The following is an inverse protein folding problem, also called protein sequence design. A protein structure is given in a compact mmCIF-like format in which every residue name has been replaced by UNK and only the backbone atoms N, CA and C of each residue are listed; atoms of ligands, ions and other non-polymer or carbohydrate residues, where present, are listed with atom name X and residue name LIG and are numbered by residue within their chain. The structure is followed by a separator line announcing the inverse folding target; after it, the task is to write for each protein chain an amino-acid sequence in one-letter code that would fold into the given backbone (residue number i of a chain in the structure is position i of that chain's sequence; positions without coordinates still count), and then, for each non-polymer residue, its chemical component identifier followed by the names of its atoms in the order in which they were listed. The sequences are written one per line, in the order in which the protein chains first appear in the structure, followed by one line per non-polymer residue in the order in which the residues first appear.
data_IF_283982019824
#
_entry.id   IF_283982019824
#
_cell.length_a   1.000
_cell.length_b   1.000
_cell.length_c   1.000
_cell.angle_alpha   90.00
_cell.angle_beta   90.00
_cell.angle_gamma   90.00
#
_symmetry.space_group_name_H-M   'P 1'
#
loop_
_entity.id
_entity.type
_entity.pdbx_description
1 polymer ?
#
# COMPACT_ATOMS: atom_id res chain seq x y z
N UNK A 1 -49.88 24.23 1.18
CA UNK A 1 -48.47 24.62 1.89
C UNK A 1 -47.30 24.21 1.71
N UNK A 2 -46.55 25.16 1.40
CA UNK A 2 -44.94 24.96 1.72
C UNK A 2 -44.09 23.83 1.60
N UNK A 3 -43.31 24.22 -0.15
CA UNK A 3 -41.93 24.60 -0.47
C UNK A 3 -40.78 24.06 0.91
N UNK A 4 -39.89 22.94 -0.15
CA UNK A 4 -38.79 22.75 0.63
C UNK A 4 -37.88 22.94 -0.15
N UNK A 5 -37.12 23.99 -0.13
CA UNK A 5 -36.13 24.60 -0.43
C UNK A 5 -34.34 24.09 -0.67
N UNK A 6 -33.43 24.20 -2.23
CA UNK A 6 -32.47 23.85 -2.27
C UNK A 6 -32.24 24.86 -1.19
N UNK A 7 -30.70 23.55 -0.68
CA UNK A 7 -28.97 24.52 -0.10
C UNK A 7 -28.18 23.96 -1.03
N UNK A 8 -27.87 24.98 -1.47
CA UNK A 8 -26.27 24.76 -2.27
C UNK A 8 -25.46 25.64 -1.29
N UNK A 9 -24.17 25.03 -0.93
CA UNK A 9 -23.50 25.58 -0.57
C UNK A 9 -22.35 25.50 -0.83
N UNK A 10 -21.71 26.99 -0.98
CA UNK A 10 -20.21 26.81 -1.69
C UNK A 10 -19.42 27.64 -0.46
N UNK A 11 -18.26 26.47 0.18
CA UNK A 11 -17.14 26.91 0.60
C UNK A 11 -16.35 26.93 -0.07
N UNK A 12 -15.74 28.78 -0.05
CA UNK A 12 -14.35 29.05 -0.82
C UNK A 12 -13.53 28.66 -0.21
N UNK A 13 -12.47 28.41 -0.68
CA UNK A 13 -10.94 28.23 -0.38
C UNK A 13 -10.29 29.05 -0.27
N UNK A 14 -10.40 29.91 1.36
CA UNK A 14 -9.46 30.90 1.57
C UNK A 14 -7.98 30.39 1.19
N UNK A 15 -7.72 31.62 0.22
CA UNK A 15 -5.83 31.71 0.26
C UNK A 15 -4.76 31.58 2.04
N UNK A 16 -4.34 30.45 2.29
CA UNK A 16 -3.53 31.23 3.55
C UNK A 16 -2.10 31.64 3.15
N UNK A 17 -1.89 32.37 4.10
CA UNK A 17 -0.49 33.32 4.13
C UNK A 17 0.32 32.80 4.04
N UNK A 18 1.30 33.93 3.32
CA UNK A 18 3.15 33.52 3.54
C UNK A 18 4.03 33.48 4.62
N UNK A 19 4.20 32.30 5.35
CA UNK A 19 5.30 32.60 6.28
C UNK A 19 6.55 32.90 5.61
N UNK A 20 7.21 33.96 5.44
CA UNK A 20 8.91 34.33 5.30
C UNK A 20 9.73 33.65 6.61
N UNK A 21 10.51 32.62 6.57
CA UNK A 21 11.23 32.62 7.59
C UNK A 21 12.31 33.25 7.14
N UNK A 22 12.69 34.64 7.88
CA UNK A 22 13.85 35.40 8.07
C UNK A 22 14.81 34.47 8.57
N UNK A 23 15.32 34.43 8.20
CA UNK A 23 16.99 33.79 8.82
C UNK A 23 18.11 34.85 9.64
N UNK A 24 17.82 35.01 11.08
CA UNK A 24 19.17 35.72 11.45
C UNK A 24 20.43 36.14 10.76
N UNK A 25 20.64 36.85 10.49
CA UNK A 25 22.38 36.48 10.36
C UNK A 25 23.36 36.50 11.23
N UNK A 26 24.18 35.25 12.00
CA UNK A 26 24.56 35.21 12.31
C UNK A 26 26.29 36.19 12.44
N UNK A 27 26.16 36.75 13.50
CA UNK A 27 27.40 37.89 13.42
C UNK A 27 28.40 37.43 13.90
N UNK A 28 29.42 36.60 13.39
CA UNK A 28 30.70 35.87 13.63
C UNK A 28 31.55 35.73 12.55
N UNK A 29 32.01 36.31 11.55
CA UNK A 29 33.18 36.70 10.59
C UNK A 29 34.39 36.38 11.05
N UNK A 30 34.83 35.77 11.98
CA UNK A 30 36.13 35.70 11.59
C UNK A 30 37.34 35.46 11.14
N UNK A 31 38.23 35.97 10.24
CA UNK A 31 38.97 36.46 8.49
C UNK A 31 40.27 36.25 10.23
N UNK A 32 40.13 34.61 9.44
CA UNK A 32 41.87 34.36 9.89
C UNK A 32 42.41 33.92 8.71
N UNK A 33 43.19 34.62 7.61
CA UNK A 33 43.98 34.31 6.71
C UNK A 33 44.65 32.92 7.22
N UNK A 34 45.06 31.90 6.24
CA UNK A 34 46.00 30.93 6.76
C UNK A 34 47.29 31.05 6.38
N UNK A 35 48.03 31.74 7.27
CA UNK A 35 49.58 31.59 6.51
C UNK A 35 49.97 29.91 7.10
N UNK A 36 50.48 29.39 6.11
CA UNK A 36 51.53 27.92 6.26
C UNK A 36 50.53 27.12 6.90
N UNK A 37 50.46 25.78 6.14
CA UNK A 37 50.82 24.12 6.25
C UNK A 37 50.71 23.79 7.69
N UNK A 38 49.22 23.47 8.27
CA UNK A 38 48.91 22.45 9.00
C UNK A 38 47.54 22.15 8.51
N UNK A 39 47.57 20.81 7.99
CA UNK A 39 46.03 19.95 7.52
C UNK A 39 45.67 20.48 8.64
N UNK A 40 44.50 21.06 9.41
CA UNK A 40 43.72 20.85 10.44
C UNK A 40 42.34 19.81 9.84
N UNK A 41 42.94 18.66 10.24
CA UNK A 41 41.53 17.89 10.12
C UNK A 41 40.48 18.00 10.98
N UNK A 42 39.14 18.59 10.26
CA UNK A 42 38.01 18.79 10.26
C UNK A 42 37.25 16.86 11.08
N UNK A 43 38.05 16.70 11.65
CA UNK A 43 37.00 15.40 12.71
C UNK A 43 35.89 15.53 12.97
N UNK A 44 34.68 15.64 12.59
CA UNK A 44 33.47 16.16 13.29
C UNK A 44 32.47 15.45 12.13
N UNK A 45 32.00 14.68 11.83
CA UNK A 45 30.85 14.34 11.38
C UNK A 45 29.64 14.47 12.58
N UNK A 46 28.63 15.28 12.31
CA UNK A 46 27.55 15.55 13.37
C UNK A 46 27.23 13.94 13.44
N UNK A 47 27.34 13.22 11.84
CA UNK A 47 26.16 11.66 12.34
C UNK A 47 27.66 10.99 12.83
N UNK A 48 27.89 10.70 14.18
CA UNK A 48 28.85 9.49 14.48
C UNK A 48 28.25 8.11 14.79
N UNK A 49 27.03 8.13 14.84
CA UNK A 49 26.09 7.11 15.25
C UNK A 49 25.20 6.97 13.89
N UNK A 50 25.60 5.45 13.15
CA UNK A 50 24.13 4.84 12.26
C UNK A 50 23.08 4.92 13.14
N UNK A 51 21.75 5.48 12.44
CA UNK A 51 20.72 5.29 13.34
C UNK A 51 20.42 4.40 12.81
N UNK A 52 19.66 3.14 13.71
CA UNK A 52 19.13 2.35 13.83
C UNK A 52 17.91 2.64 12.61
N UNK A 53 17.74 1.67 11.70
CA UNK A 53 16.77 1.95 10.64
C UNK A 53 15.51 1.46 10.98
N UNK A 54 14.61 2.47 11.38
CA UNK A 54 13.09 1.87 11.62
C UNK A 54 12.40 1.07 11.27
N UNK A 55 12.97 0.67 9.95
CA UNK A 55 12.21 -0.62 8.85
C UNK A 55 13.56 -1.36 8.44
N UNK A 56 13.55 -2.63 8.66
CA UNK A 56 14.65 -3.80 8.49
C UNK A 56 13.77 -4.43 7.14
N UNK A 57 14.81 -4.97 6.66
CA UNK A 57 14.20 -5.88 5.01
C UNK A 57 12.92 -7.18 5.55
N UNK A 58 13.32 -7.66 7.14
CA UNK A 58 12.51 -8.41 7.33
C UNK A 58 10.92 -7.59 7.57
N UNK A 59 10.89 -6.41 8.26
CA UNK A 59 9.54 -5.81 8.02
C UNK A 59 9.12 -5.53 6.72
N UNK A 60 9.24 -6.07 5.32
CA UNK A 60 8.62 -6.23 4.37
C UNK A 60 8.12 -7.57 4.18
N UNK A 61 6.79 -7.29 3.92
CA UNK A 61 5.66 -8.65 3.43
C UNK A 61 5.29 -8.38 2.67
N UNK A 62 5.60 -9.76 1.54
CA UNK A 62 5.29 -9.28 0.05
C UNK A 62 3.49 -9.31 0.15
N UNK A 63 3.29 -9.22 -0.92
CA UNK A 63 1.66 -8.54 -0.95
C UNK A 63 1.04 -9.63 -1.45
N UNK A 64 -0.24 -10.18 -0.42
CA UNK A 64 -0.73 -11.68 -1.24
C UNK A 64 -1.62 -11.66 -2.88
N UNK A 65 -1.54 -12.21 -3.07
CA UNK A 65 -2.19 -12.69 -4.31
C UNK A 65 -3.46 -12.24 -4.49
N UNK A 66 -3.75 -11.96 -5.84
CA UNK A 66 -5.29 -11.61 -6.16
C UNK A 66 -5.36 -11.91 -7.26
N UNK A 67 -7.43 -11.99 -7.44
CA UNK A 67 -8.00 -12.18 -8.58
C UNK A 67 -8.97 -11.47 -8.61
N UNK A 68 -9.09 -11.09 -9.94
CA UNK A 68 -9.93 -9.62 -10.68
C UNK A 68 -11.40 -10.79 -11.24
N UNK A 69 -12.05 -11.28 -10.42
CA UNK A 69 -13.33 -11.46 -10.97
C UNK A 69 -14.24 -10.55 -12.10
N UNK A 70 -14.16 -11.13 -13.64
CA UNK A 70 -15.14 -9.95 -14.31
C UNK A 70 -16.57 -10.52 -14.06
N UNK A 71 -16.90 -11.72 -13.53
CA UNK A 71 -18.65 -12.48 -13.57
C UNK A 71 -18.61 -13.40 -12.39
N UNK A 72 -19.94 -13.21 -12.32
CA UNK A 72 -20.55 -14.00 -11.11
C UNK A 72 -19.75 -15.40 -11.24
N UNK A 73 -19.25 -15.18 -9.93
CA UNK A 73 -17.95 -16.96 -9.89
C UNK A 73 -18.73 -17.61 -8.19
N UNK A 74 -18.79 -19.22 -8.47
CA UNK A 74 -18.96 -19.33 -7.69
C UNK A 74 -17.85 -20.11 -6.42
N UNK A 75 -17.64 -20.23 -5.27
CA UNK A 75 -16.68 -20.75 -4.74
C UNK A 75 -17.68 -21.43 -3.67
N UNK A 76 -16.39 -22.68 -3.28
CA UNK A 76 -16.40 -23.72 -2.64
C UNK A 76 -16.17 -24.07 -1.18
N UNK A 77 -16.58 -24.78 -0.77
CA UNK A 77 -15.59 -25.33 0.30
C UNK A 77 -14.72 -26.34 0.24
N UNK A 78 -14.57 -27.08 -0.73
CA UNK A 78 -13.49 -28.19 -1.05
C UNK A 78 -13.28 -27.89 -2.39
N UNK A 79 -11.87 -28.06 -2.56
CA UNK A 79 -11.67 -28.40 -4.55
C UNK A 79 -12.61 -29.58 -5.19
N UNK A 80 -13.09 -29.21 -6.58
CA UNK A 80 -13.45 -30.22 -6.97
C UNK A 80 -14.72 -30.42 -6.87
N UNK A 81 -15.89 -29.59 -5.71
CA UNK A 81 -16.74 -29.77 -5.12
C UNK A 81 -18.26 -29.10 -6.54
N UNK A 82 -18.96 -29.95 -6.76
CA UNK A 82 -19.95 -29.32 -7.39
C UNK A 82 -21.15 -28.23 -6.93
N UNK A 83 -21.03 -29.00 -5.60
CA UNK A 83 -22.10 -27.46 -5.10
C UNK A 83 -21.32 -26.40 -4.68
N UNK A 84 -21.84 -25.36 -4.69
CA UNK A 84 -21.10 -24.31 -4.12
C UNK A 84 -21.87 -23.69 -3.17
N UNK A 85 -20.96 -22.84 -2.30
CA UNK A 85 -21.68 -22.36 -0.98
C UNK A 85 -22.04 -21.83 -1.06
N UNK A 86 -21.64 -20.72 -2.15
CA UNK A 86 -22.17 -19.31 -2.44
C UNK A 86 -21.52 -18.69 -4.18
N UNK A 87 -22.14 -17.75 -4.18
CA UNK A 87 -21.65 -16.97 -4.74
C UNK A 87 -21.30 -15.17 -4.70
N UNK A 88 -19.71 -15.06 -5.68
CA UNK A 88 -19.34 -13.71 -5.43
C UNK A 88 -19.51 -12.78 -6.77
N UNK A 89 -20.32 -11.68 -6.80
CA UNK A 89 -19.95 -10.72 -7.76
C UNK A 89 -19.20 -10.28 -8.60
N UNK A 90 -18.74 -9.76 -9.47
CA UNK A 90 -17.48 -9.00 -10.11
C UNK A 90 -16.97 -8.60 -9.55
N UNK A 91 -15.56 -8.56 -8.96
CA UNK A 91 -15.05 -7.81 -7.95
C UNK A 91 -13.38 -8.29 -7.59
N UNK A 92 -12.53 -7.42 -7.08
CA UNK A 92 -11.20 -7.77 -6.91
C UNK A 92 -10.99 -8.90 -5.76
N UNK A 93 -10.40 -10.36 -5.24
CA UNK A 93 -10.37 -10.88 -4.27
C UNK A 93 -8.82 -11.43 -3.86
N UNK A 94 -8.31 -11.13 -2.38
CA UNK A 94 -7.07 -11.60 -2.19
C UNK A 94 -7.07 -12.72 -1.61
N UNK A 95 -6.08 -13.64 -2.41
CA UNK A 95 -6.24 -15.20 -2.61
C UNK A 95 -5.24 -15.72 -1.14
N UNK A 96 -5.05 -16.45 -0.40
CA UNK A 96 -4.07 -17.19 -0.34
C UNK A 96 -3.02 -17.36 -0.40
N UNK A 97 -2.44 -17.77 -1.76
CA UNK A 97 -1.33 -18.23 -2.55
C UNK A 97 -1.67 -19.29 -2.85
N UNK A 98 -2.14 -20.31 -2.13
CA UNK A 98 -2.23 -21.97 -1.91
C UNK A 98 -3.63 -22.08 -3.54
N UNK A 99 -3.01 -22.88 -4.42
CA UNK A 99 -3.49 -23.01 -5.46
C UNK A 99 -3.42 -24.76 -5.27
N UNK A 100 -4.30 -25.19 -6.18
CA UNK A 100 -4.82 -26.56 -6.76
C UNK A 100 -5.36 -26.30 -7.98
N UNK A 101 -5.32 -27.87 -8.78
CA UNK A 101 -5.71 -28.40 -9.72
C UNK A 101 -6.57 -29.06 -9.86
N UNK A 102 -7.64 -29.13 -10.02
CA UNK A 102 -8.59 -30.51 -10.69
C UNK A 102 -8.26 -31.26 -11.57
N UNK A 103 -8.59 -32.62 -11.42
CA UNK A 103 -8.83 -33.79 -12.66
C UNK A 103 -9.27 -33.37 -14.40
N UNK A 104 -10.17 -32.57 -14.33
CA UNK A 104 -10.53 -31.94 -15.45
C UNK A 104 -9.30 -30.42 -15.58
N UNK A 105 -8.30 -29.99 -15.05
CA UNK A 105 -7.22 -29.21 -15.43
C UNK A 105 -8.08 -27.86 -15.10
N UNK A 106 -8.95 -27.75 -14.16
CA UNK A 106 -9.52 -26.32 -13.71
C UNK A 106 -8.47 -25.89 -12.51
N UNK A 107 -8.23 -24.50 -12.48
CA UNK A 107 -7.63 -23.82 -11.29
C UNK A 107 -8.49 -23.89 -10.30
N UNK A 108 -7.78 -23.64 -9.38
CA UNK A 108 -9.01 -23.26 -7.74
C UNK A 108 -7.63 -22.60 -6.48
N UNK A 109 -8.26 -21.76 -6.52
CA UNK A 109 -7.08 -20.61 -6.08
C UNK A 109 -7.94 -20.39 -4.55
N UNK A 110 -7.53 -21.13 -3.04
CA UNK A 110 -7.70 -20.76 -1.74
C UNK A 110 -7.92 -18.87 -1.18
N UNK A 111 -9.38 -18.33 -0.93
CA UNK A 111 -9.47 -17.32 -0.44
C UNK A 111 -10.04 -17.39 0.61
N UNK A 112 -9.94 -16.18 1.74
CA UNK A 112 -10.22 -15.93 3.07
C UNK A 112 -11.70 -15.47 2.55
N UNK A 113 -13.00 -16.12 3.90
CA UNK A 113 -14.30 -15.71 3.77
C UNK A 113 -14.54 -15.09 5.64
N UNK A 114 -15.40 -15.05 6.05
CA UNK A 114 -16.07 -14.49 7.02
C UNK A 114 -16.51 -15.97 7.56
N UNK A 115 -16.77 -16.99 6.98
CA UNK A 115 -16.68 -18.55 7.57
C UNK A 115 -15.41 -19.25 7.77
N UNK A 116 -14.34 -18.66 7.31
CA UNK A 116 -13.13 -19.43 6.99
C UNK A 116 -12.38 -19.67 5.74
N UNK A 117 -11.90 -20.60 5.46
CA UNK A 117 -10.75 -21.04 3.75
C UNK A 117 -12.36 -21.47 3.34
N UNK A 118 -12.44 -21.05 1.69
CA UNK A 118 -12.82 -21.62 0.50
C UNK A 118 -12.20 -21.64 -0.48
N UNK A 119 -12.73 -22.17 -1.49
CA UNK A 119 -12.01 -22.66 -2.63
C UNK A 119 -12.89 -21.94 -3.71
N UNK A 120 -11.92 -20.83 -4.84
CA UNK A 120 -12.79 -20.55 -5.74
C UNK A 120 -12.43 -21.28 -6.91
N UNK A 121 -13.10 -21.55 -7.83
CA UNK A 121 -12.71 -22.73 -9.08
C UNK A 121 -12.41 -20.54 -10.29
N UNK A 122 -11.51 -20.37 -10.92
CA UNK A 122 -10.92 -19.63 -11.14
C UNK A 122 -11.52 -19.75 -12.59
N UNK A 123 -12.56 -18.56 -12.80
CA UNK A 123 -13.24 -18.83 -14.23
C UNK A 123 -11.87 -18.34 -15.48
N UNK A 124 -12.19 -18.96 -16.39
CA UNK A 124 -10.79 -18.62 -18.01
C UNK A 124 -11.25 -17.03 -17.83
N UNK A 125 -12.00 -15.91 -17.27
CA UNK A 125 -12.13 -14.91 -17.49
C UNK A 125 -11.49 -13.65 -16.63
N UNK A 126 -11.05 -14.52 -15.64
CA UNK A 126 -10.53 -13.87 -14.51
C UNK A 126 -8.99 -13.68 -14.20
N UNK A 127 -8.53 -12.49 -13.98
CA UNK A 127 -7.30 -11.68 -14.92
C UNK A 127 -6.68 -12.01 -12.67
N UNK A 128 -5.36 -12.62 -12.91
CA UNK A 128 -4.14 -12.85 -11.75
C UNK A 128 -3.24 -11.79 -11.79
N UNK A 129 -3.28 -10.91 -10.27
CA UNK A 129 -2.14 -10.06 -9.81
C UNK A 129 -1.36 -11.30 -8.80
N UNK A 130 -0.26 -11.12 -9.53
CA UNK A 130 0.87 -12.23 -8.58
C UNK A 130 2.07 -10.99 -8.57
N UNK A 131 2.16 -11.05 -6.78
CA UNK A 131 3.34 -10.43 -6.13
C UNK A 131 4.75 -10.32 -6.79
#
# INVERSE_FOLDING_TARGET
MKKLASLTVAMGLMASIAATASAAEVTGTTTTTPTSDAAVSVTGSTYMEPFDTVITPADIKLATPQIILTKITAFHLSVGSMAPIGWLGAQTVDTTGVIMTDTWGNEWREVYTWLGKAWLKVPASAYIITP
#
